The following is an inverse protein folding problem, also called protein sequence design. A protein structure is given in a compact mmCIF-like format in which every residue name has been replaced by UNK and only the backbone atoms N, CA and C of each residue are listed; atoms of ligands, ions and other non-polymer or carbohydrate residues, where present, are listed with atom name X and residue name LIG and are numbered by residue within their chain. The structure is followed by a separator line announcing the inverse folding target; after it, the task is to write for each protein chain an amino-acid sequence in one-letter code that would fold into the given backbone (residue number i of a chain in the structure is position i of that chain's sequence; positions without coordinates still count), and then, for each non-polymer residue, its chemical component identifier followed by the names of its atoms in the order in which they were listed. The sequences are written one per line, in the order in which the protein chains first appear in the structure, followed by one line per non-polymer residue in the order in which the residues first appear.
data_IF_989836176652
#
_entry.id   IF_989836176652
#
_cell.length_a   1.000
_cell.length_b   1.000
_cell.length_c   1.000
_cell.angle_alpha   90.00
_cell.angle_beta   90.00
_cell.angle_gamma   90.00
#
_symmetry.space_group_name_H-M   'P 1'
#
loop_
_entity.id
_entity.type
_entity.pdbx_description
1 polymer ?
#
# COMPACT_ATOMS: atom_id res chain seq x y z
N UNK A 1 -5.88 -4.86 19.53
CA UNK A 1 -5.90 -5.23 17.97
C UNK A 1 -6.11 -3.26 17.76
N UNK A 2 -4.91 -3.04 16.70
CA UNK A 2 -4.30 -1.45 16.77
C UNK A 2 -4.08 -1.63 15.11
N UNK A 3 -5.70 -0.67 14.37
CA UNK A 3 -5.23 -0.71 13.08
C UNK A 3 -4.74 0.80 12.53
N UNK A 4 -3.51 0.39 11.40
CA UNK A 4 -2.49 1.65 11.06
C UNK A 4 -2.55 1.81 9.77
N UNK A 5 -3.20 3.40 9.44
CA UNK A 5 -3.46 3.74 8.13
C UNK A 5 -2.69 4.78 7.50
N UNK A 6 -1.63 4.41 6.51
CA UNK A 6 -0.99 5.30 6.04
C UNK A 6 -1.57 5.55 4.34
N UNK A 7 -1.30 6.75 3.90
CA UNK A 7 -2.04 7.16 2.66
C UNK A 7 -1.12 7.94 2.12
N UNK A 8 -0.28 7.85 0.71
CA UNK A 8 0.85 8.20 0.21
C UNK A 8 0.12 8.75 -1.13
N UNK A 9 0.06 10.10 -1.77
CA UNK A 9 0.07 10.93 -2.83
C UNK A 9 0.90 10.47 -4.00
N UNK A 10 0.48 9.61 -5.19
CA UNK A 10 1.73 8.97 -6.32
C UNK A 10 1.75 9.85 -7.25
N UNK A 11 2.89 10.37 -7.86
CA UNK A 11 3.14 11.25 -9.15
C UNK A 11 2.44 10.41 -10.58
N UNK A 12 1.34 11.21 -10.75
CA UNK A 12 0.91 10.16 -12.16
C UNK A 12 1.54 9.37 -13.07
N UNK A 13 2.66 10.11 -13.37
CA UNK A 13 3.47 9.45 -14.40
C UNK A 13 4.79 8.00 -13.88
N UNK A 14 4.50 8.27 -12.43
CA UNK A 14 5.15 6.85 -11.40
C UNK A 14 3.99 6.30 -11.16
N UNK A 15 2.58 6.07 -11.81
CA UNK A 15 1.85 4.94 -10.93
C UNK A 15 2.36 4.09 -11.09
N UNK A 16 2.48 3.29 -12.39
CA UNK A 16 2.85 1.80 -12.56
C UNK A 16 3.83 1.18 -11.77
N UNK A 17 4.54 1.77 -11.68
CA UNK A 17 6.16 1.50 -10.90
C UNK A 17 5.75 2.03 -9.30
N UNK A 18 4.92 2.67 -9.01
CA UNK A 18 4.62 2.80 -7.67
C UNK A 18 3.50 1.31 -7.18
N UNK A 19 2.95 1.11 -7.80
CA UNK A 19 1.99 -0.19 -8.10
C UNK A 19 3.21 -1.70 -7.86
N UNK A 20 3.72 -1.87 -8.75
CA UNK A 20 4.61 -2.74 -8.54
C UNK A 20 5.07 -2.68 -7.13
N UNK A 21 6.05 -1.69 -6.77
CA UNK A 21 6.86 -1.63 -5.31
C UNK A 21 6.05 -1.40 -4.74
N UNK A 22 4.98 -1.32 -4.58
CA UNK A 22 3.58 -1.45 -3.36
C UNK A 22 3.39 -3.33 -3.20
N UNK A 23 3.16 -4.22 -4.51
CA UNK A 23 3.38 -5.25 -4.60
C UNK A 23 4.28 -6.00 -3.45
N UNK A 24 5.71 -6.04 -3.76
CA UNK A 24 6.67 -6.26 -3.42
C UNK A 24 6.79 -5.98 -1.96
N UNK A 25 6.43 -4.66 -1.28
CA UNK A 25 6.38 -4.27 -0.35
C UNK A 25 5.38 -4.96 0.84
N UNK A 26 4.15 -5.32 -0.09
CA UNK A 26 3.10 -5.88 0.83
C UNK A 26 3.47 -7.21 1.03
N UNK A 27 4.35 -8.03 -0.22
CA UNK A 27 4.36 -9.26 -0.02
C UNK A 27 5.64 -9.46 1.24
N UNK A 28 6.35 -8.88 1.28
CA UNK A 28 7.55 -8.49 2.32
C UNK A 28 7.08 -8.39 3.69
N UNK A 29 6.32 -7.66 4.18
CA UNK A 29 5.77 -6.87 5.15
C UNK A 29 4.82 -8.02 5.91
N UNK A 30 4.06 -8.70 5.23
CA UNK A 30 3.52 -9.99 5.80
C UNK A 30 4.14 -11.70 5.83
N UNK A 31 5.56 -11.06 5.37
CA UNK A 31 6.62 -12.32 5.82
C UNK A 31 7.38 -11.62 7.60
N UNK A 32 7.07 -10.72 8.02
CA UNK A 32 7.40 -10.43 9.23
C UNK A 32 7.05 -10.97 10.56
N UNK A 33 7.57 -11.47 11.48
CA UNK A 33 6.87 -12.30 12.80
C UNK A 33 6.32 -10.71 13.56
N UNK A 34 5.04 -11.13 13.26
CA UNK A 34 3.70 -9.87 13.90
C UNK A 34 2.97 -9.40 12.79
N UNK A 35 3.29 -9.22 11.99
CA UNK A 35 2.50 -8.86 10.92
C UNK A 35 1.23 -9.69 10.80
N UNK A 36 -0.14 -8.41 10.62
CA UNK A 36 -1.47 -9.33 10.79
C UNK A 36 -2.34 -9.55 9.39
N UNK A 37 -1.96 -8.65 8.77
CA UNK A 37 -2.56 -8.77 7.33
C UNK A 37 -2.13 -7.44 6.51
N UNK A 38 -1.20 -6.64 5.81
CA UNK A 38 -0.84 -6.08 5.19
C UNK A 38 -1.84 -5.84 4.12
N UNK A 39 -2.82 -4.49 3.58
CA UNK A 39 -3.34 -4.60 2.34
C UNK A 39 -2.93 -2.92 2.18
N UNK A 40 -2.60 -2.64 0.52
CA UNK A 40 -2.65 -2.00 0.05
C UNK A 40 -3.82 -2.01 -1.01
N UNK A 41 -4.67 -0.70 -1.03
CA UNK A 41 -5.75 -0.25 -2.62
C UNK A 41 -5.05 0.97 -2.81
N UNK A 42 -6.20 0.86 -3.56
CA UNK A 42 -5.98 2.49 -4.68
C UNK A 42 -7.41 3.57 -4.69
N UNK A 43 -7.29 4.13 -4.52
CA UNK A 43 -8.53 5.12 -4.67
C UNK A 43 -9.34 5.03 -5.69
N UNK A 44 -10.81 4.89 -5.90
CA UNK A 44 -11.74 4.71 -6.86
C UNK A 44 -11.96 6.17 -7.75
N UNK A 45 -11.72 6.84 -6.82
CA UNK A 45 -12.04 8.45 -6.92
C UNK A 45 -10.69 9.59 -7.06
N UNK A 46 -9.58 9.14 -6.97
CA UNK A 46 -8.25 9.24 -6.77
C UNK A 46 -7.70 8.43 -7.35
N UNK A 47 -7.09 7.88 -8.75
CA UNK A 47 -6.20 6.79 -8.84
C UNK A 47 -4.79 6.62 -8.29
N UNK A 48 -4.33 8.09 -8.23
CA UNK A 48 -2.90 8.56 -7.79
C UNK A 48 -2.82 8.19 -6.29
N UNK A 49 -4.37 8.14 -5.54
CA UNK A 49 -3.99 7.70 -4.14
C UNK A 49 -4.06 6.10 -3.93
N UNK A 50 -2.39 5.92 -3.01
CA UNK A 50 -2.78 5.06 -2.49
C UNK A 50 -2.78 4.68 -1.05
N UNK A 51 -3.48 3.58 -0.43
CA UNK A 51 -3.58 3.79 0.74
C UNK A 51 -3.30 2.56 1.49
N UNK A 52 -2.26 2.33 2.87
CA UNK A 52 -2.08 0.98 3.11
C UNK A 52 -2.82 0.36 4.82
N UNK A 53 -3.48 -0.42 4.62
CA UNK A 53 -3.84 -0.88 6.20
C UNK A 53 -3.11 -2.09 6.85
N UNK A 54 -3.02 -1.47 8.42
CA UNK A 54 -2.31 -2.71 9.04
C UNK A 54 -3.37 -2.92 10.35
#
# INVERSE_FOLDING_TARGET
MTVRQASFPITPEKRSEALDLGEDLLEQSNQEAGAIDYQAATDVRDENTSRFLE
#
